data_IF_052640303483
#
_entry.id   IF_052640303483
#
_cell.length_a   1.000
_cell.length_b   1.000
_cell.length_c   1.000
_cell.angle_alpha   90.00
_cell.angle_beta   90.00
_cell.angle_gamma   90.00
#
_symmetry.space_group_name_H-M   'P 1'
#
loop_
_entity.id
_entity.type
_entity.pdbx_description
1 polymer ?
#
# COMPACT_ATOMS: atom_id res chain seq x y z
N UNK A 1 -10.87 20.23 43.70
CA UNK A 1 -11.21 18.86 42.96
C UNK A 1 -9.68 18.43 42.87
N UNK A 2 -9.57 17.14 42.70
CA UNK A 2 -7.74 17.34 42.86
C UNK A 2 -7.65 16.92 41.40
N UNK A 3 -6.06 17.60 40.37
CA UNK A 3 -6.17 17.37 39.33
C UNK A 3 -6.17 16.37 38.75
N UNK A 4 -5.80 15.11 39.29
CA UNK A 4 -6.24 14.01 38.65
C UNK A 4 -7.10 13.11 38.21
N UNK A 5 -7.96 13.77 39.19
CA UNK A 5 -9.57 13.03 39.02
C UNK A 5 -10.06 13.73 37.71
N UNK A 6 -9.70 14.73 37.59
CA UNK A 6 -10.14 15.84 36.29
C UNK A 6 -9.75 15.17 34.90
N UNK A 7 -8.40 14.64 35.27
CA UNK A 7 -7.80 14.29 33.74
C UNK A 7 -8.26 13.09 33.62
N UNK A 8 -8.15 11.83 34.41
CA UNK A 8 -9.09 10.77 34.38
C UNK A 8 -10.44 10.87 33.97
N UNK A 9 -11.48 12.10 34.15
CA UNK A 9 -12.48 12.27 33.42
C UNK A 9 -12.62 13.07 32.18
N UNK A 10 -11.70 13.51 31.98
CA UNK A 10 -11.22 13.95 30.31
C UNK A 10 -10.96 12.63 29.50
N UNK A 11 -10.22 11.71 30.21
CA UNK A 11 -9.52 10.79 29.27
C UNK A 11 -11.22 9.89 28.99
N UNK A 12 -11.74 9.35 30.30
CA UNK A 12 -12.83 8.14 29.94
C UNK A 12 -14.08 9.18 29.14
N UNK A 13 -13.78 10.20 29.03
CA UNK A 13 -15.29 11.05 27.86
C UNK A 13 -14.56 11.16 26.43
N UNK A 14 -13.49 11.05 26.36
CA UNK A 14 -12.83 10.98 25.08
C UNK A 14 -12.95 9.45 24.61
N UNK A 15 -12.79 8.36 25.17
CA UNK A 15 -12.80 7.15 25.37
C UNK A 15 -14.20 6.48 24.68
N UNK A 16 -15.26 7.48 25.36
CA UNK A 16 -16.69 7.06 25.36
C UNK A 16 -16.78 7.29 24.18
N UNK A 17 -16.93 8.25 23.44
CA UNK A 17 -17.42 9.19 22.04
C UNK A 17 -16.24 8.77 21.08
N UNK A 18 -14.76 7.72 21.59
CA UNK A 18 -14.07 7.32 19.97
C UNK A 18 -15.10 5.88 19.88
N UNK A 19 -15.29 5.45 21.19
CA UNK A 19 -15.44 3.86 21.27
C UNK A 19 -16.90 3.78 20.25
N UNK A 20 -17.94 4.86 20.83
CA UNK A 20 -18.93 5.14 20.22
C UNK A 20 -19.03 5.12 18.45
N UNK A 21 -17.82 5.83 18.35
CA UNK A 21 -18.08 5.95 17.45
C UNK A 21 -17.31 4.91 16.04
N UNK A 22 -16.33 4.62 16.71
CA UNK A 22 -16.20 2.93 16.17
C UNK A 22 -16.61 1.82 15.74
N UNK A 23 -17.89 1.99 16.68
CA UNK A 23 -18.86 0.88 16.23
C UNK A 23 -19.36 1.42 14.75
N UNK A 24 -19.49 2.26 14.21
CA UNK A 24 -20.20 2.73 13.22
C UNK A 24 -18.86 3.35 12.07
N UNK A 25 -18.38 2.50 10.69
CA UNK A 25 -17.94 3.21 9.71
C UNK A 25 -17.55 4.53 9.48
N UNK A 26 -19.06 5.22 9.49
CA UNK A 26 -19.50 6.88 9.99
C UNK A 26 -20.45 6.90 10.65
N UNK A 27 -20.58 7.94 11.13
CA UNK A 27 -21.95 8.16 12.33
C UNK A 27 -21.91 9.86 12.09
N UNK A 28 -23.68 11.00 11.80
CA UNK A 28 -23.81 11.92 11.82
C UNK A 28 -23.42 12.26 13.08
N UNK A 29 -23.09 13.27 13.39
CA UNK A 29 -22.67 14.27 15.09
C UNK A 29 -24.13 14.28 15.68
N UNK A 30 -25.27 14.45 15.00
CA UNK A 30 -26.58 14.59 15.55
C UNK A 30 -27.10 13.22 16.59
N UNK A 31 -26.88 12.22 15.55
CA UNK A 31 -26.98 10.82 15.90
C UNK A 31 -26.13 10.55 16.79
N UNK A 32 -24.86 10.77 16.91
CA UNK A 32 -23.44 10.71 17.71
C UNK A 32 -23.92 11.11 19.28
N UNK A 33 -24.47 12.49 19.47
CA UNK A 33 -24.79 13.49 20.38
C UNK A 33 -26.55 12.62 21.34
N UNK A 34 -27.14 12.27 20.11
CA UNK A 34 -28.06 11.54 20.82
C UNK A 34 -28.09 10.22 21.44
N UNK A 35 -26.88 9.57 21.19
CA UNK A 35 -26.53 8.28 22.11
C UNK A 35 -25.67 9.21 23.12
N UNK A 36 -24.68 9.60 22.89
CA UNK A 36 -24.12 9.84 24.42
C UNK A 36 -24.75 11.14 25.55
N UNK A 37 -24.88 12.40 24.68
CA UNK A 37 -25.43 13.22 25.66
C UNK A 37 -26.09 12.62 26.86
N UNK A 38 -27.34 11.82 26.50
CA UNK A 38 -28.26 11.55 27.35
C UNK A 38 -27.53 11.07 28.65
N UNK A 39 -26.60 10.03 28.53
CA UNK A 39 -26.12 8.49 29.14
C UNK A 39 -24.46 9.35 29.85
N UNK A 40 -24.04 10.24 29.31
CA UNK A 40 -22.74 10.17 29.48
C UNK A 40 -21.72 11.74 30.09
N UNK A 41 -22.31 12.66 29.52
CA UNK A 41 -21.90 14.06 29.56
C UNK A 41 -22.95 15.21 29.16
N UNK A 42 -22.73 16.33 29.37
CA UNK A 42 -23.45 17.36 28.99
C UNK A 42 -23.49 17.83 27.46
N UNK A 43 -24.21 18.48 26.99
CA UNK A 43 -24.18 18.84 25.62
C UNK A 43 -22.84 19.86 25.24
N UNK A 44 -22.28 20.79 25.70
CA UNK A 44 -20.98 21.74 25.77
C UNK A 44 -19.79 20.89 26.04
N UNK A 45 -19.93 19.87 26.75
CA UNK A 45 -18.46 19.08 27.32
C UNK A 45 -18.76 17.90 26.26
N UNK A 46 -19.62 17.47 25.47
CA UNK A 46 -19.71 16.64 24.24
C UNK A 46 -18.90 17.18 22.98
N UNK A 47 -19.61 18.73 22.88
CA UNK A 47 -18.90 19.75 21.36
C UNK A 47 -17.41 20.18 22.01
N UNK A 48 -17.11 19.96 22.84
CA UNK A 48 -15.60 20.16 23.22
C UNK A 48 -14.49 18.76 23.61
N UNK A 49 -15.61 17.77 23.76
CA UNK A 49 -14.79 16.25 23.94
C UNK A 49 -14.31 16.18 22.14
N UNK A 50 -15.52 16.46 21.00
CA UNK A 50 -15.14 16.10 20.04
C UNK A 50 -14.08 17.11 19.03
N UNK A 51 -14.48 18.37 19.75
CA UNK A 51 -13.29 19.23 18.92
C UNK A 51 -11.91 18.61 20.12
N UNK A 52 -11.56 18.59 21.00
CA UNK A 52 -10.50 17.82 21.12
C UNK A 52 -9.80 16.41 20.72
N UNK A 53 -10.75 15.61 20.95
CA UNK A 53 -10.31 14.52 19.76
C UNK A 53 -10.01 14.72 18.19
N UNK A 54 -11.02 15.29 17.16
CA UNK A 54 -10.31 16.06 16.50
C UNK A 54 -8.72 16.52 16.47
N UNK A 55 -8.78 17.42 17.28
CA UNK A 55 -6.65 17.77 17.30
C UNK A 55 -5.82 17.28 17.74
N UNK A 56 -6.35 16.01 18.64
CA UNK A 56 -5.10 14.58 18.62
C UNK A 56 -5.50 13.52 17.41
N UNK A 57 -6.30 13.64 16.45
CA UNK A 57 -6.02 13.13 15.43
C UNK A 57 -6.70 11.61 15.57
N UNK A 58 -7.58 11.39 16.83
CA UNK A 58 -7.98 10.42 16.99
C UNK A 58 -9.40 9.74 16.75
N UNK A 59 -10.22 11.31 15.93
CA UNK A 59 -11.01 11.09 15.41
C UNK A 59 -11.48 12.14 13.74
N UNK A 60 -11.92 11.78 13.44
CA UNK A 60 -12.06 13.35 11.73
C UNK A 60 -13.64 13.30 11.74
N UNK A 61 -14.21 14.36 11.10
CA UNK A 61 -15.45 14.36 10.32
C UNK A 61 -15.21 14.70 9.17
N UNK A 62 -15.79 14.88 8.33
CA UNK A 62 -16.49 15.15 7.20
C UNK A 62 -17.72 16.07 6.93
N UNK A 63 -17.78 17.16 6.13
CA UNK A 63 -19.42 17.77 6.23
C UNK A 63 -19.85 17.47 4.75
N UNK A 64 -21.25 17.29 5.25
CA UNK A 64 -22.10 16.43 3.75
C UNK A 64 -23.36 17.60 4.20
N UNK A 65 -23.24 18.38 3.08
CA UNK A 65 -24.44 19.56 3.57
C UNK A 65 -23.72 20.15 4.62
N UNK A 66 -24.46 20.56 5.94
CA UNK A 66 -24.90 21.30 6.74
C UNK A 66 -24.35 20.36 7.75
N UNK A 67 -24.23 18.98 7.43
CA UNK A 67 -24.02 17.67 8.71
C UNK A 67 -22.73 17.62 8.75
N UNK A 68 -22.32 17.36 10.29
CA UNK A 68 -21.31 16.59 9.76
C UNK A 68 -20.98 15.20 10.52
N UNK A 69 -19.96 14.75 9.76
CA UNK A 69 -20.46 12.95 9.69
C UNK A 69 -18.79 12.60 10.32
N UNK A 70 -19.20 12.24 11.37
CA UNK A 70 -17.92 11.78 12.13
C UNK A 70 -17.26 10.09 11.66
N UNK A 71 -15.49 10.03 11.74
CA UNK A 71 -15.66 8.61 11.49
C UNK A 71 -14.29 9.06 12.51
N UNK A 72 -13.68 7.32 12.51
CA UNK A 72 -12.10 7.37 12.71
C UNK A 72 -12.01 7.02 11.89
N UNK A 73 -10.45 7.82 11.50
CA UNK A 73 -9.64 6.83 10.40
C UNK A 73 -8.96 5.91 10.41
N UNK A 74 -9.02 5.16 10.05
CA UNK A 74 -8.35 3.37 10.70
C UNK A 74 -7.31 3.44 9.83
N UNK A 75 -6.44 3.04 10.68
CA UNK A 75 -4.91 3.13 10.56
C UNK A 75 -4.21 2.91 9.36
N UNK A 76 -5.21 1.89 8.32
CA UNK A 76 -4.80 2.08 6.89
C UNK A 76 -4.79 3.07 6.06
N UNK A 77 -6.37 4.00 6.23
CA UNK A 77 -6.08 4.76 5.64
C UNK A 77 -4.69 5.81 5.86
N UNK A 78 -4.17 6.55 7.15
CA UNK A 78 -3.07 6.91 7.80
C UNK A 78 -1.70 6.43 6.94
N UNK A 79 -1.72 5.19 6.74
CA UNK A 79 -0.57 4.17 6.11
C UNK A 79 -0.83 4.66 4.51
N UNK A 80 -1.96 4.66 4.21
CA UNK A 80 -2.10 5.20 2.01
C UNK A 80 -1.48 6.60 2.36
N UNK A 81 -1.92 7.74 3.06
CA UNK A 81 -1.74 8.90 3.10
C UNK A 81 -0.29 9.09 3.32
N UNK A 82 1.06 8.33 3.99
CA UNK A 82 2.28 7.97 4.43
C UNK A 82 2.70 7.87 2.99
N UNK A 83 2.47 6.66 2.26
CA UNK A 83 2.65 6.00 1.28
C UNK A 83 2.45 6.50 0.12
N UNK A 84 1.59 7.59 -0.08
CA UNK A 84 1.04 8.39 -1.52
C UNK A 84 2.40 9.45 -0.84
N UNK A 85 2.95 10.25 -0.04
CA UNK A 85 3.82 11.49 0.49
C UNK A 85 4.99 10.80 -0.36
N UNK A 86 5.91 9.11 0.58
CA UNK A 86 6.46 8.93 -0.12
C UNK A 86 6.67 8.27 -1.29
N UNK A 87 5.80 8.15 -2.50
CA UNK A 87 5.72 8.32 -3.54
C UNK A 87 5.78 9.35 -4.60
N UNK A 88 5.21 10.81 -3.87
CA UNK A 88 5.48 12.21 -4.37
C UNK A 88 6.88 12.39 -4.34
N UNK A 89 7.48 11.69 -2.93
CA UNK A 89 8.66 12.33 -2.78
C UNK A 89 10.13 11.33 -3.48
N UNK A 90 9.76 10.23 -4.26
CA UNK A 90 10.74 9.56 -4.77
C UNK A 90 10.16 10.24 -6.54
N UNK A 91 8.80 10.31 -6.84
CA UNK A 91 8.79 10.98 -8.03
C UNK A 91 9.75 12.27 -8.49
N UNK A 92 9.86 13.50 -7.20
CA UNK A 92 11.15 14.62 -6.78
C UNK A 92 12.04 14.33 -7.52
N UNK A 93 13.04 13.27 -6.70
CA UNK A 93 14.21 12.58 -6.67
C UNK A 93 14.65 12.10 -7.64
N UNK A 94 13.56 11.41 -8.67
CA UNK A 94 13.89 10.80 -9.97
C UNK A 94 14.81 11.29 -10.39
N UNK A 95 15.55 12.70 -11.37
CA UNK A 95 16.16 13.15 -11.70
C UNK A 95 17.58 12.46 -11.08
N UNK A 96 17.97 12.64 -9.52
CA UNK A 96 18.90 12.38 -8.96
C UNK A 96 18.96 11.13 -9.12
N UNK A 97 17.93 10.07 -8.81
CA UNK A 97 17.70 8.25 -8.50
C UNK A 97 18.11 8.01 -9.94
N UNK A 98 18.05 8.74 -10.82
CA UNK A 98 18.21 8.02 -12.23
C UNK A 98 20.05 8.27 -12.66
N UNK A 99 20.49 9.44 -12.07
CA UNK A 99 22.06 9.69 -12.77
C UNK A 99 22.90 8.15 -11.33
N UNK A 100 22.11 8.29 -10.05
CA UNK A 100 23.24 7.37 -8.91
C UNK A 100 22.92 6.08 -9.65
N UNK A 101 21.83 5.52 -9.69
CA UNK A 101 21.52 4.22 -10.74
C UNK A 101 22.47 4.05 -11.85
N UNK A 102 22.62 5.13 -12.79
CA UNK A 102 23.31 4.91 -13.81
C UNK A 102 24.78 4.41 -13.96
N UNK A 103 25.52 5.25 -12.67
CA UNK A 103 26.80 5.19 -12.17
C UNK A 103 26.92 3.51 -11.27
N UNK A 104 26.05 2.86 -10.94
CA UNK A 104 25.82 1.04 -10.44
C UNK A 104 26.57 0.72 -11.31
N UNK A 105 27.20 -0.85 -10.64
CA UNK A 105 27.03 -2.20 -11.41
C UNK A 105 26.05 -2.69 -12.21
N UNK A 106 26.37 -3.80 -13.04
CA UNK A 106 24.98 -4.54 -13.60
C UNK A 106 24.79 -5.03 -12.01
N UNK A 107 25.35 -5.86 -11.56
CA UNK A 107 25.25 -6.95 -10.47
C UNK A 107 24.48 -5.88 -9.40
N UNK A 108 24.89 -4.76 -8.85
CA UNK A 108 23.94 -3.86 -8.15
C UNK A 108 22.91 -3.17 -8.79
N UNK A 109 22.50 -3.06 -9.98
CA UNK A 109 21.34 -2.87 -10.85
C UNK A 109 20.31 -4.23 -10.50
N UNK A 110 20.64 -4.73 -10.76
CA UNK A 110 20.08 -6.48 -10.38
C UNK A 110 19.25 -6.77 -9.42
N UNK A 111 19.96 -6.54 -8.70
CA UNK A 111 19.74 -6.51 -7.46
C UNK A 111 19.17 -5.65 -6.57
N UNK A 112 19.07 -4.32 -6.90
CA UNK A 112 17.80 -2.92 -6.24
C UNK A 112 17.03 -3.54 -7.35
N UNK A 113 16.78 -4.08 -8.79
CA UNK A 113 15.63 -4.18 -9.60
C UNK A 113 14.64 -5.14 -8.50
N UNK A 114 15.50 -6.99 -8.11
CA UNK A 114 14.80 -7.93 -7.63
C UNK A 114 13.95 -7.52 -6.42
N UNK A 115 15.16 -6.44 -5.38
CA UNK A 115 14.51 -6.27 -3.80
C UNK A 115 13.51 -5.27 -4.27
N UNK A 116 13.38 -4.41 -5.09
CA UNK A 116 12.25 -2.97 -5.31
C UNK A 116 11.04 -4.11 -5.91
N UNK A 117 10.93 -5.19 -6.47
CA UNK A 117 9.68 -5.85 -7.20
C UNK A 117 9.32 -6.53 -6.07
N UNK A 118 10.51 -7.37 -5.02
CA UNK A 118 9.55 -8.29 -4.09
C UNK A 118 9.17 -7.32 -2.93
N UNK A 119 9.44 -6.24 -2.93
CA UNK A 119 8.60 -5.08 -1.94
C UNK A 119 7.22 -4.65 -2.59
N UNK A 120 7.39 -4.40 -4.05
CA UNK A 120 5.83 -3.98 -4.94
C UNK A 120 5.27 -4.99 -4.46
N UNK A 121 5.34 -6.52 -4.61
CA UNK A 121 4.68 -7.86 -4.83
C UNK A 121 3.94 -8.34 -3.40
N UNK A 122 5.03 -7.95 -2.15
CA UNK A 122 4.66 -8.18 -0.89
C UNK A 122 3.84 -7.45 -0.14
N UNK A 123 3.65 -6.18 -0.39
CA UNK A 123 2.72 -5.05 -0.23
C UNK A 123 1.67 -4.89 -0.99
N UNK A 124 1.43 -5.11 -2.23
CA UNK A 124 0.59 -5.42 -3.16
C UNK A 124 -0.08 -7.12 -2.26
N UNK A 125 0.10 -8.01 -2.44
CA UNK A 125 -0.50 -9.19 -1.13
C UNK A 125 -0.82 -8.33 -0.13
N UNK A 126 -0.16 -8.15 0.68
CA UNK A 126 -0.43 -7.52 1.89
C UNK A 126 -1.69 -6.84 2.03
N UNK A 127 -1.83 -5.50 1.24
CA UNK A 127 -2.79 -4.99 0.73
C UNK A 127 -4.49 -5.66 0.28
N UNK A 128 -3.86 -6.50 -0.47
CA UNK A 128 -5.17 -7.45 -0.65
C UNK A 128 -5.81 -8.59 0.40
N UNK A 129 -5.28 -8.75 1.40
CA UNK A 129 -5.45 -9.48 2.21
C UNK A 129 -6.04 -8.37 3.54
N UNK A 130 -5.65 -7.82 3.58
CA UNK A 130 -6.36 -6.35 4.61
C UNK A 130 -7.49 -6.11 4.03
N UNK A 131 -7.51 -5.85 2.74
CA UNK A 131 -8.78 -5.90 2.12
C UNK A 131 -9.75 -6.29 2.19
N UNK A 132 -9.63 -7.74 2.43
CA UNK A 132 -10.43 -8.84 2.63
C UNK A 132 -10.69 -9.39 4.22
N UNK A 133 -9.93 -8.89 4.74
CA UNK A 133 -9.75 -8.80 6.69
C UNK A 133 -10.57 -7.87 7.27
N UNK A 134 -10.42 -6.68 7.00
CA UNK A 134 -10.39 -5.72 7.40
C UNK A 134 -12.13 -4.98 6.76
N UNK A 135 -12.35 -5.46 5.70
CA UNK A 135 -13.48 -4.85 4.82
C UNK A 135 -13.43 -3.55 4.16
N UNK A 136 -12.13 -3.02 4.16
CA UNK A 136 -11.43 -1.66 4.00
C UNK A 136 -12.39 -1.15 3.04
N UNK A 137 -13.31 0.28 2.84
CA UNK A 137 -13.69 0.90 1.61
C UNK A 137 -13.01 0.51 0.58
N UNK A 138 -14.00 -0.07 -0.68
CA UNK A 138 -13.62 -0.15 -1.88
C UNK A 138 -12.69 1.06 -2.25
N UNK A 139 -13.10 1.98 -2.41
CA UNK A 139 -12.56 3.54 -2.74
C UNK A 139 -11.01 3.60 -2.51
N UNK A 140 -10.70 3.27 -1.03
CA UNK A 140 -9.44 3.29 -0.52
C UNK A 140 -7.90 1.98 -0.74
N UNK A 141 -9.07 0.84 -1.17
CA UNK A 141 -8.21 0.02 -1.94
C UNK A 141 -7.96 0.00 -3.29
N UNK A 142 -8.95 0.61 -3.62
CA UNK A 142 -8.57 1.00 -5.40
C UNK A 142 -7.49 2.31 -5.21
N UNK A 143 -7.51 2.94 -4.16
CA UNK A 143 -6.58 3.96 -4.16
C UNK A 143 -5.41 3.52 -3.58
N UNK A 144 -5.29 2.25 -3.38
CA UNK A 144 -4.09 2.15 -2.40
C UNK A 144 -3.51 1.00 -3.91
N UNK A 145 -3.97 0.04 -4.61
CA UNK A 145 -3.97 -0.40 -6.09
C UNK A 145 -3.05 0.82 -6.63
N UNK A 146 -3.67 1.70 -6.88
CA UNK A 146 -2.80 2.73 -7.76
C UNK A 146 -1.83 3.36 -7.28
N UNK A 147 -1.61 3.44 -6.47
CA UNK A 147 -0.35 3.94 -5.15
C UNK A 147 0.72 3.13 -5.64
N UNK A 148 0.31 1.73 -5.50
CA UNK A 148 1.42 0.33 -5.57
C UNK A 148 2.23 0.95 -7.02
N UNK A 149 0.75 0.76 -8.12
CA UNK A 149 1.15 0.68 -9.31
C UNK A 149 2.00 2.18 -9.59
N UNK A 150 1.36 3.49 -9.15
CA UNK A 150 2.42 4.16 -9.59
C UNK A 150 3.84 4.16 -9.20
N UNK A 151 4.31 3.45 -7.83
CA UNK A 151 5.39 3.25 -7.16
C UNK A 151 6.60 2.60 -8.06
N UNK A 152 5.60 1.36 -8.92
CA UNK A 152 6.37 0.78 -9.70
C UNK A 152 6.73 1.19 -10.98
N UNK A 153 5.79 2.01 -11.72
CA UNK A 153 5.69 2.81 -12.55
C UNK A 153 7.03 4.14 -12.47
N UNK A 154 6.92 4.39 -11.28
CA UNK A 154 8.00 5.51 -10.95
C UNK A 154 9.47 5.21 -10.83
N UNK A 155 9.59 3.84 -10.78
CA UNK A 155 11.09 2.97 -10.44
C UNK A 155 10.99 2.47 -11.98
N UNK A 156 10.31 1.68 -12.45
CA UNK A 156 10.12 1.18 -13.75
C UNK A 156 10.96 2.41 -15.73
N UNK A 157 10.63 3.78 -15.13
CA UNK A 157 10.81 4.88 -15.72
C UNK A 157 12.57 5.15 -15.24
N UNK A 158 12.92 4.73 -14.42
CA UNK A 158 14.73 5.12 -14.27
C UNK A 158 15.01 3.79 -15.25
N UNK A 159 14.61 2.28 -14.86
CA UNK A 159 15.61 1.38 -15.51
C UNK A 159 15.15 1.53 -17.26
N UNK A 160 14.11 1.62 -17.27
CA UNK A 160 14.24 2.00 -18.72
C UNK A 160 15.02 2.75 -19.65
N UNK A 161 15.23 3.87 -18.94
CA UNK A 161 16.53 4.80 -19.97
C UNK A 161 17.83 4.51 -19.30
N UNK A 162 17.79 3.23 -18.35
CA UNK A 162 19.38 2.60 -18.44
C UNK A 162 20.00 2.38 -19.35
N UNK A 163 21.03 2.36 -19.51
CA UNK A 163 21.89 1.72 -20.77
C UNK A 163 21.56 0.33 -20.49
N UNK A 164 21.63 -0.69 -19.87
CA UNK A 164 21.45 -1.73 -19.50
C UNK A 164 20.39 -2.44 -18.74
N UNK A 165 19.11 -1.74 -19.59
CA UNK A 165 17.74 -2.11 -19.39
C UNK A 165 17.42 -3.12 -20.06
N UNK A 166 18.20 -3.36 -21.18
CA UNK A 166 18.09 -4.98 -22.10
C UNK A 166 18.44 -6.23 -21.34
N UNK A 167 19.19 -5.93 -19.97
CA UNK A 167 19.72 -6.78 -18.96
C UNK A 167 18.65 -6.87 -18.19
N UNK A 168 18.29 -5.79 -17.10
CA UNK A 168 17.21 -5.46 -16.33
C UNK A 168 16.17 -5.83 -16.37
N UNK A 169 15.23 -5.73 -17.41
CA UNK A 169 13.78 -6.45 -17.74
C UNK A 169 13.75 -7.53 -17.36
N UNK A 170 14.67 -8.62 -18.41
CA UNK A 170 14.86 -9.69 -18.06
C UNK A 170 15.38 -10.69 -16.70
N UNK A 171 16.20 -10.37 -16.05
CA UNK A 171 16.44 -10.42 -14.50
C UNK A 171 15.00 -10.47 -14.06
N UNK A 172 14.76 -9.04 -13.99
CA UNK A 172 13.39 -8.78 -13.14
C UNK A 172 12.34 -10.00 -13.35
N UNK A 173 12.02 -10.57 -14.59
CA UNK A 173 10.79 -11.83 -15.41
C UNK A 173 11.68 -12.90 -14.47
N UNK A 174 12.82 -12.96 -14.71
CA UNK A 174 13.84 -14.50 -14.09
C UNK A 174 13.50 -14.55 -12.85
N UNK A 175 13.27 -13.62 -12.04
CA UNK A 175 12.92 -13.32 -10.49
C UNK A 175 12.07 -13.69 -10.37
N UNK A 176 10.50 -12.82 -11.19
CA UNK A 176 9.49 -13.52 -11.23
C UNK A 176 8.99 -14.58 -10.88
N UNK A 177 9.64 -15.01 -12.01
CA UNK A 177 9.23 -17.06 -12.21
C UNK A 177 9.32 -17.82 -11.32
N UNK A 178 10.69 -16.89 -10.78
CA UNK A 178 11.70 -17.96 -9.93
C UNK A 178 11.33 -17.75 -8.32
N UNK A 179 10.46 -17.01 -8.50
CA UNK A 179 9.85 -16.63 -6.87
C UNK A 179 8.72 -17.10 -6.66
N UNK A 180 8.13 -16.68 -7.68
CA UNK A 180 6.35 -17.01 -7.92
C UNK A 180 6.46 -18.35 -7.70
N UNK A 181 5.73 -19.51 -6.81
CA UNK A 181 5.30 -20.51 -6.98
C UNK A 181 4.07 -20.64 -8.33
N UNK A 182 3.53 -19.46 -7.89
CA UNK A 182 2.37 -19.54 -9.19
C UNK A 182 2.51 -19.62 -10.40
N UNK A 183 3.50 -18.35 -10.71
CA UNK A 183 3.94 -18.61 -12.28
C UNK A 183 4.32 -19.37 -12.55
N UNK A 184 5.60 -20.16 -11.34
CA UNK A 184 6.48 -20.99 -12.00
C UNK A 184 5.16 -22.25 -12.43
N UNK A 185 4.18 -22.82 -11.68
CA UNK A 185 3.07 -23.59 -11.57
C UNK A 185 2.28 -23.25 -12.97
N UNK A 186 1.96 -22.07 -12.92
CA UNK A 186 0.86 -21.79 -14.40
C UNK A 186 1.66 -21.87 -15.58
N UNK A 187 2.95 -21.65 -15.88
CA UNK A 187 4.17 -21.89 -16.38
C UNK A 187 4.18 -23.39 -17.19
N UNK A 188 3.39 -24.44 -16.27
CA UNK A 188 3.61 -25.48 -16.30
C UNK A 188 2.60 -26.47 -17.07
N UNK A 189 1.41 -25.41 -16.74
CA UNK A 189 0.21 -26.02 -17.17
C UNK A 189 -0.31 -25.54 -18.66
N UNK A 190 0.47 -24.24 -19.38
CA UNK A 190 -0.26 -23.56 -19.93
C UNK A 190 0.76 -23.89 -21.06
N UNK A 191 0.73 -25.00 -22.39
CA UNK A 191 1.10 -25.30 -23.18
C UNK A 191 1.99 -24.55 -23.98
N UNK A 192 1.99 -23.29 -24.41
CA UNK A 192 2.73 -22.48 -24.78
C UNK A 192 3.58 -21.26 -24.20
N UNK A 193 3.04 -21.49 -22.74
CA UNK A 193 3.40 -20.77 -21.88
C UNK A 193 5.12 -20.39 -21.72
N UNK A 194 5.64 -21.52 -21.39
CA UNK A 194 7.05 -21.32 -21.57
C UNK A 194 8.02 -21.28 -22.82
N UNK A 195 7.81 -21.74 -24.01
CA UNK A 195 7.98 -21.10 -25.41
C UNK A 195 7.64 -19.50 -25.68
N UNK A 196 6.44 -18.78 -25.44
CA UNK A 196 6.40 -17.71 -25.35
C UNK A 196 7.32 -16.80 -24.79
N UNK A 197 7.46 -16.97 -23.20
CA UNK A 197 8.22 -16.34 -22.54
C UNK A 197 9.60 -16.59 -23.48
N UNK A 198 10.07 -17.61 -23.51
CA UNK A 198 11.66 -17.84 -23.62
C UNK A 198 12.31 -16.88 -25.23
N UNK A 199 10.74 -17.00 -26.34
CA UNK A 199 11.04 -16.15 -27.32
C UNK A 199 10.61 -14.43 -26.87
N UNK A 200 10.45 -14.24 -25.81
CA UNK A 200 10.53 -12.54 -25.37
C UNK A 200 11.97 -12.40 -24.61
N UNK A 201 12.09 -13.24 -23.84
CA UNK A 201 13.45 -13.32 -23.27
C UNK A 201 14.41 -13.31 -24.53
N UNK A 202 14.66 -14.21 -25.06
CA UNK A 202 15.30 -14.58 -26.46
C UNK A 202 15.51 -13.08 -27.29
N UNK A 203 13.86 -12.73 -27.64
CA UNK A 203 13.91 -11.82 -28.35
C UNK A 203 14.33 -10.25 -27.80
N UNK A 204 14.62 -9.37 -25.99
CA UNK A 204 14.89 -9.03 -25.73
C UNK A 204 16.25 -9.14 -25.08
N UNK A 205 17.16 -10.50 -25.11
CA UNK A 205 18.39 -10.28 -25.16
C UNK A 205 19.32 -11.13 -25.35
N UNK A 206 19.31 -11.65 -26.07
CA UNK A 206 19.65 -12.43 -27.08
C UNK A 206 20.25 -13.83 -25.98
N UNK A 207 19.54 -14.46 -25.25
CA UNK A 207 19.76 -15.44 -24.44
C UNK A 207 18.62 -16.27 -25.01
N UNK A 208 19.55 -17.46 -25.85
CA UNK A 208 18.94 -18.67 -26.32
C UNK A 208 18.41 -19.25 -25.04
N UNK A 209 16.93 -19.94 -25.84
CA UNK A 209 16.14 -20.36 -24.82
C UNK A 209 16.59 -21.74 -24.36
N UNK A 210 17.85 -22.67 -24.94
CA UNK A 210 18.78 -23.47 -23.98
C UNK A 210 19.73 -23.11 -23.00
N UNK A 211 20.17 -21.95 -22.38
CA UNK A 211 20.40 -21.52 -21.58
C UNK A 211 19.79 -20.68 -20.41
N UNK A 212 18.36 -21.32 -20.92
CA UNK A 212 16.97 -20.32 -19.57
C UNK A 212 16.88 -21.37 -18.78
N UNK A 213 16.94 -20.83 -17.50
CA UNK A 213 16.61 -21.60 -16.50
C UNK A 213 15.96 -22.35 -16.07
N UNK A 214 14.76 -22.29 -16.68
CA UNK A 214 13.58 -23.90 -16.45
C UNK A 214 13.59 -24.50 -18.33
N UNK A 215 14.46 -24.36 -18.86
CA UNK A 215 14.89 -25.17 -20.01
C UNK A 215 15.37 -26.83 -19.81
N UNK A 216 16.33 -26.66 -18.71
CA UNK A 216 16.79 -27.71 -17.96
C UNK A 216 15.78 -29.05 -16.95
N UNK A 217 14.71 -28.10 -16.89
CA UNK A 217 13.62 -29.09 -15.55
C UNK A 217 13.10 -29.99 -16.83
N UNK A 218 13.30 -30.18 -18.79
CA UNK A 218 12.29 -31.19 -19.54
C UNK A 218 13.44 -32.27 -18.93
N UNK A 219 14.67 -32.53 -18.23
CA UNK A 219 15.40 -34.15 -18.21
C UNK A 219 15.41 -34.86 -17.27
N UNK A 220 14.10 -34.94 -16.44
CA UNK A 220 14.53 -35.45 -15.58
C UNK A 220 12.33 -35.82 -14.97
N UNK A 221 11.88 -36.69 -15.89
CA UNK A 221 11.19 -37.54 -15.50
C UNK A 221 11.04 -38.65 -16.46
#
# INVERSE_FOLDING_TARGET
>A
MPKEAIIVGHLNREEIVRSEIAKHTDIHQAKLKNIIVPKHMAKTTFEKTLKNIQLKGLADFRNEGNKKIWYIEGGTVTKFKELEKFIKDLEKKLPKLSKEFADRTLSEKAQEVKWLFSLYEGNMSFINVIHILEKTPKKEYDKSLELMHRYLETNMKIWKKDKDAKYLIPELMMSIIQTSTFFNSLLEVLPQGRSRLAAYVQKHTGVPETRQPWYSRKAKL
#
